data_IF_465179331083
#
_entry.id   IF_465179331083
#
_cell.length_a   1.000
_cell.length_b   1.000
_cell.length_c   1.000
_cell.angle_alpha   90.00
_cell.angle_beta   90.00
_cell.angle_gamma   90.00
#
_symmetry.space_group_name_H-M   'P 1'
#
loop_
_entity.id
_entity.type
_entity.pdbx_description
1 polymer ?
#
# COMPACT_ATOMS: atom_id res chain seq x y z
N UNK A 1 -2.51 -16.62 -4.02
CA UNK A 1 -1.78 -15.84 -3.80
C UNK A 1 -1.47 -15.34 -4.70
N UNK A 2 -1.07 -14.24 -4.82
CA UNK A 2 -1.39 -13.01 -5.37
C UNK A 2 0.24 -11.80 -5.00
N UNK A 3 0.39 -11.27 -6.47
CA UNK A 3 0.89 -9.94 -5.75
C UNK A 3 0.25 -8.68 -6.09
N UNK A 4 0.23 -7.27 -5.35
CA UNK A 4 -0.82 -6.38 -5.52
C UNK A 4 -0.12 -5.68 -6.63
N UNK A 5 1.28 -5.41 -6.78
CA UNK A 5 1.47 -4.52 -8.03
C UNK A 5 1.11 -4.75 -9.46
N UNK A 6 0.62 -5.60 -9.42
CA UNK A 6 -0.53 -5.92 -10.71
C UNK A 6 -1.32 -4.51 -10.89
N UNK A 7 -2.26 -4.39 -9.95
CA UNK A 7 -3.14 -3.52 -9.98
C UNK A 7 -3.21 -2.06 -11.15
N UNK A 8 -1.57 -2.01 -11.01
CA UNK A 8 -1.15 -0.85 -11.65
C UNK A 8 -0.14 -1.64 -13.26
N UNK A 9 -0.33 -1.18 -14.48
CA UNK A 9 0.07 -1.60 -15.54
C UNK A 9 1.53 -1.45 -15.78
N UNK A 10 1.64 -1.00 -14.84
CA UNK A 10 3.45 0.26 -14.95
C UNK A 10 3.96 -1.16 -14.20
N UNK A 11 3.66 -2.01 -13.37
CA UNK A 11 4.49 -3.47 -12.97
C UNK A 11 5.24 -4.16 -14.10
N UNK A 12 4.57 -3.88 -15.33
CA UNK A 12 5.46 -4.60 -16.79
C UNK A 12 6.59 -3.72 -17.47
N UNK A 13 6.14 -2.20 -17.66
CA UNK A 13 7.49 -1.93 -18.02
C UNK A 13 7.86 -1.06 -16.50
N UNK A 14 7.76 -0.96 -15.54
CA UNK A 14 8.85 -0.11 -14.62
C UNK A 14 9.09 -1.61 -13.84
N UNK A 15 9.78 -2.78 -14.18
CA UNK A 15 9.96 -3.79 -13.34
C UNK A 15 10.76 -4.05 -11.98
N UNK A 16 11.66 -2.31 -12.01
CA UNK A 16 12.63 -2.59 -11.17
C UNK A 16 11.95 -1.68 -9.83
N UNK A 17 10.99 -1.02 -10.31
CA UNK A 17 9.79 0.07 -9.02
C UNK A 17 9.60 -0.78 -8.01
N UNK A 18 9.67 -0.86 -7.06
CA UNK A 18 8.59 -0.82 -6.02
C UNK A 18 6.91 0.23 -5.71
N UNK A 19 6.25 -0.36 -6.77
CA UNK A 19 4.97 0.53 -7.03
C UNK A 19 4.29 1.25 -5.67
N UNK A 20 3.82 0.07 -4.63
CA UNK A 20 3.34 0.47 -3.45
C UNK A 20 3.66 -0.23 -2.35
N UNK A 21 2.85 -0.78 -1.04
CA UNK A 21 3.70 -1.22 -0.49
C UNK A 21 2.05 -1.27 0.49
N UNK A 22 2.12 -2.38 1.53
CA UNK A 22 1.14 -2.54 2.41
C UNK A 22 1.45 -2.24 3.69
N UNK A 23 1.15 -1.79 4.76
CA UNK A 23 1.21 -2.00 6.40
C UNK A 23 -0.58 -2.13 6.97
N UNK A 24 -0.53 -3.50 7.68
CA UNK A 24 -1.57 -4.40 7.97
C UNK A 24 -1.08 -4.06 9.13
N UNK A 25 -2.16 -3.91 9.58
CA UNK A 25 -2.50 -3.79 11.29
C UNK A 25 -3.29 -4.48 11.63
N UNK A 26 -2.97 -5.16 12.60
CA UNK A 26 -3.81 -6.32 13.08
C UNK A 26 -4.85 -5.31 14.30
N UNK A 27 -6.14 -6.13 14.06
CA UNK A 27 -7.01 -5.43 14.82
C UNK A 27 -7.76 -6.40 16.10
N UNK A 28 -7.03 -7.80 15.28
CA UNK A 28 -7.31 -9.32 16.75
C UNK A 28 -6.03 -9.65 16.10
N UNK A 29 -5.91 -10.76 16.89
CA UNK A 29 -5.03 -11.55 17.22
C UNK A 29 -5.02 -12.24 15.27
N UNK A 30 -3.77 -12.60 14.99
CA UNK A 30 -3.23 -13.25 14.20
C UNK A 30 -3.06 -14.55 14.20
N UNK A 31 -3.65 -15.84 14.15
CA UNK A 31 -3.13 -17.05 14.19
C UNK A 31 -2.79 -17.92 13.09
N UNK A 32 -1.99 -18.76 13.69
CA UNK A 32 -1.72 -20.19 12.25
C UNK A 32 -3.58 -20.68 11.84
N UNK A 33 -4.18 -20.72 12.86
CA UNK A 33 -5.71 -21.35 12.47
C UNK A 33 -6.84 -20.23 12.25
N UNK A 34 -6.51 -18.89 12.40
CA UNK A 34 -7.56 -18.08 12.32
C UNK A 34 -7.19 -17.40 11.15
N UNK A 35 -6.23 -17.75 9.96
CA UNK A 35 -6.64 -17.23 8.80
C UNK A 35 -5.43 -15.98 8.30
N UNK A 36 -4.24 -16.21 9.64
CA UNK A 36 -3.00 -15.00 9.40
C UNK A 36 -2.33 -15.41 7.84
N UNK A 37 -1.99 -14.02 7.35
CA UNK A 37 -1.45 -13.78 6.11
C UNK A 37 -0.60 -14.58 5.97
N UNK A 38 -0.63 -15.39 4.71
CA UNK A 38 0.03 -16.05 4.37
C UNK A 38 1.04 -14.75 3.39
N UNK A 39 2.45 -15.40 3.88
CA UNK A 39 3.76 -14.33 2.77
C UNK A 39 4.51 -15.85 2.41
N UNK A 40 5.36 -15.23 1.44
CA UNK A 40 6.54 -15.85 0.24
C UNK A 40 7.72 -15.07 0.73
N UNK A 41 8.59 -14.97 1.60
CA UNK A 41 9.86 -14.01 2.05
C UNK A 41 10.52 -14.30 1.22
N UNK A 42 10.78 -13.21 0.33
CA UNK A 42 12.33 -13.08 -1.09
C UNK A 42 11.74 -13.36 -2.10
N UNK A 43 10.19 -13.35 -2.28
CA UNK A 43 9.39 -13.66 -3.39
C UNK A 43 9.20 -12.46 -4.35
N UNK A 44 9.37 -10.76 -3.43
CA UNK A 44 9.87 -9.97 -4.36
C UNK A 44 10.84 -9.80 -5.42
N UNK A 45 11.82 -10.49 -5.17
CA UNK A 45 13.18 -10.52 -5.68
C UNK A 45 12.88 -11.92 -6.97
N UNK A 46 11.92 -12.00 -7.05
CA UNK A 46 11.68 -13.69 -8.25
C UNK A 46 11.27 -12.69 -9.79
N UNK A 47 11.79 -12.93 -10.63
CA UNK A 47 11.90 -12.38 -12.06
C UNK A 47 11.03 -13.47 -12.72
N UNK A 48 9.86 -13.88 -12.27
CA UNK A 48 8.84 -14.29 -12.98
C UNK A 48 7.47 -14.62 -11.98
N UNK A 49 6.47 -13.96 -12.69
CA UNK A 49 5.12 -14.08 -12.31
C UNK A 49 4.42 -15.30 -12.41
N UNK A 50 5.17 -16.20 -13.38
CA UNK A 50 4.67 -17.40 -13.73
C UNK A 50 4.92 -18.42 -11.81
N UNK A 51 5.78 -18.09 -11.49
CA UNK A 51 6.20 -18.56 -10.36
C UNK A 51 5.65 -19.05 -9.48
N UNK A 52 5.32 -20.27 -8.99
CA UNK A 52 4.37 -20.96 -7.79
C UNK A 52 5.02 -20.71 -6.59
N UNK A 53 4.76 -20.70 -5.62
CA UNK A 53 5.61 -20.91 -4.09
C UNK A 53 5.01 -22.29 -3.94
N UNK A 54 6.24 -23.19 -3.46
CA UNK A 54 6.36 -24.28 -2.35
C UNK A 54 5.42 -24.35 -1.15
N UNK A 55 5.08 -25.33 -0.58
CA UNK A 55 4.78 -25.34 0.60
C UNK A 55 5.27 -24.51 1.79
N UNK A 56 6.79 -25.14 1.33
CA UNK A 56 7.74 -24.83 2.59
C UNK A 56 8.16 -23.28 2.33
N UNK A 57 8.44 -22.66 1.42
CA UNK A 57 8.15 -21.19 1.17
C UNK A 57 7.16 -20.31 1.63
N UNK A 58 6.29 -20.74 2.33
CA UNK A 58 5.23 -20.19 2.51
C UNK A 58 5.30 -20.28 3.76
N UNK A 59 4.85 -18.94 4.75
CA UNK A 59 4.85 -18.45 6.45
C UNK A 59 3.70 -17.50 6.44
N UNK A 60 3.47 -17.59 7.94
CA UNK A 60 2.16 -16.76 8.13
C UNK A 60 2.33 -16.08 9.21
N UNK A 61 2.17 -14.84 8.69
CA UNK A 61 2.48 -13.61 9.79
C UNK A 61 1.32 -13.28 10.92
N UNK A 62 2.18 -14.18 11.58
CA UNK A 62 1.23 -14.53 12.95
C UNK A 62 1.60 -13.59 13.70
N UNK A 63 1.05 -12.63 14.69
CA UNK A 63 1.15 -11.39 15.25
C UNK A 63 -0.18 -10.91 16.75
N UNK A 64 0.17 -10.73 17.39
CA UNK A 64 -1.00 -9.99 18.03
C UNK A 64 -1.59 -8.72 18.02
N UNK A 65 -2.80 -7.99 18.29
CA UNK A 65 -3.32 -7.32 18.04
C UNK A 65 -2.88 -6.21 18.81
N UNK A 66 -2.56 -4.94 17.46
CA UNK A 66 -1.94 -3.69 17.32
C UNK A 66 -0.21 -4.25 17.34
N UNK A 67 0.02 -5.16 16.34
CA UNK A 67 1.30 -5.51 15.39
C UNK A 67 0.61 -5.06 13.85
N UNK A 68 1.93 -5.08 13.12
CA UNK A 68 1.86 -4.44 11.90
C UNK A 68 2.56 -5.41 11.26
N UNK A 69 2.55 -5.66 9.96
CA UNK A 69 3.20 -6.55 9.23
C UNK A 69 3.43 -5.57 7.17
N UNK A 70 4.56 -5.28 7.35
CA UNK A 70 4.82 -4.45 5.92
C UNK A 70 4.85 -5.39 4.81
N UNK A 71 3.87 -5.39 3.56
CA UNK A 71 3.86 -6.69 2.29
C UNK A 71 4.41 -5.26 1.63
N UNK A 72 5.48 -5.57 0.53
CA UNK A 72 6.00 -4.67 -0.31
C UNK A 72 5.54 -5.39 -1.69
N UNK A 73 4.76 -4.18 -2.29
CA UNK A 73 3.44 -5.21 -3.47
C UNK A 73 4.05 -6.22 -4.31
N UNK A 74 5.28 -6.28 -4.48
CA UNK A 74 5.75 -7.51 -5.16
C UNK A 74 5.91 -8.64 -4.54
N UNK A 75 5.37 -9.02 -3.25
CA UNK A 75 5.53 -10.50 -2.18
C UNK A 75 4.55 -10.54 -3.17
N UNK A 76 4.86 -12.04 -2.70
CA UNK A 76 3.64 -13.00 -3.12
C UNK A 76 3.24 -13.10 -2.13
N UNK A 77 1.80 -13.04 -1.56
CA UNK A 77 1.11 -13.22 -0.05
C UNK A 77 -0.22 -13.61 -0.88
N UNK A 78 -1.19 -13.74 0.45
CA UNK A 78 -2.48 -14.02 0.35
C UNK A 78 -2.98 -14.13 2.10
N UNK A 79 -4.50 -14.15 1.40
CA UNK A 79 -5.11 -14.73 2.87
C UNK A 79 -5.05 -15.93 3.41
N UNK A 80 -4.57 -16.62 4.69
CA UNK A 80 -4.85 -17.74 5.20
C UNK A 80 -6.16 -18.36 5.33
N UNK A 81 -6.30 -19.48 5.30
CA UNK A 81 -7.72 -20.46 5.51
C UNK A 81 -7.78 -20.30 6.96
N UNK A 82 -9.27 -19.44 7.41
CA UNK A 82 -9.59 -19.53 8.75
C UNK A 82 -10.27 -21.36 9.40
N UNK A 83 -9.89 -21.97 9.96
CA UNK A 83 -10.07 -23.24 10.19
C UNK A 83 -10.59 -23.59 11.62
N UNK A 84 -10.31 -22.04 12.52
CA UNK A 84 -11.17 -22.16 13.77
C UNK A 84 -12.41 -21.30 14.17
N UNK A 85 -12.43 -20.82 12.97
CA UNK A 85 -14.10 -19.75 13.22
C UNK A 85 -14.38 -18.80 14.03
N UNK A 86 -12.64 -18.13 14.93
CA UNK A 86 -12.70 -17.32 15.48
C UNK A 86 -12.82 -15.95 14.15
N UNK A 87 -12.98 -14.29 14.18
CA UNK A 87 -12.94 -13.43 13.40
C UNK A 87 -11.89 -13.22 13.47
N UNK A 88 -11.13 -12.64 12.21
CA UNK A 88 -9.58 -11.87 12.01
C UNK A 88 -10.03 -10.39 11.15
N UNK A 89 -9.65 -9.57 11.94
CA UNK A 89 -9.93 -8.24 11.80
C UNK A 89 -8.65 -7.24 11.25
N UNK A 90 -8.71 -6.77 10.40
CA UNK A 90 -7.48 -5.63 10.36
C UNK A 90 -7.84 -4.59 9.34
N UNK A 91 -6.76 -3.78 9.95
CA UNK A 91 -6.62 -2.40 9.07
C UNK A 91 -5.84 -2.17 8.02
N UNK A 92 -5.75 -2.07 6.35
CA UNK A 92 -4.53 -2.10 5.69
C UNK A 92 -4.71 -0.90 5.42
N UNK A 93 -3.61 -0.09 5.37
CA UNK A 93 -3.19 0.96 4.53
C UNK A 93 -2.18 1.10 3.82
N UNK A 94 -2.55 1.46 2.72
CA UNK A 94 -1.87 1.50 0.97
C UNK A 94 -0.91 2.38 1.08
N UNK A 95 0.49 2.33 0.88
CA UNK A 95 0.33 3.27 -0.01
C UNK A 95 1.65 3.27 -1.43
N UNK A 96 1.01 3.97 -2.76
CA UNK A 96 2.00 4.16 -3.93
C UNK A 96 2.31 4.67 -4.24
N UNK A 97 3.53 4.55 -5.10
CA UNK A 97 4.14 5.72 -5.85
C UNK A 97 2.92 6.94 -6.28
N UNK A 98 3.76 8.50 -5.86
CA UNK A 98 2.50 9.77 -6.05
C UNK A 98 2.46 9.93 -7.86
N UNK A 99 3.51 9.40 -8.61
CA UNK A 99 2.34 9.22 -10.10
C UNK A 99 1.26 8.15 -10.23
N UNK A 100 1.53 7.38 -9.83
CA UNK A 100 0.00 6.77 -9.58
C UNK A 100 -0.96 7.03 -9.19
N UNK A 101 -2.13 6.53 -9.35
CA UNK A 101 -3.77 6.61 -9.19
C UNK A 101 -3.84 5.73 -8.01
N UNK A 102 -4.04 6.59 -6.61
CA UNK A 102 -4.52 5.88 -5.57
C UNK A 102 -5.84 4.27 -5.88
N UNK A 103 -5.96 3.62 -5.34
CA UNK A 103 -7.30 2.42 -5.66
C UNK A 103 -8.37 3.73 -4.75
N UNK A 104 -8.49 3.90 -4.02
CA UNK A 104 -9.18 5.33 -3.16
C UNK A 104 -9.08 6.84 -3.85
N UNK A 105 -10.33 7.14 -3.72
CA UNK A 105 -10.12 8.90 -4.11
C UNK A 105 -10.58 9.19 -3.08
N UNK A 106 -9.01 9.67 -2.11
CA UNK A 106 -9.24 10.07 -0.92
C UNK A 106 -10.75 11.60 -0.86
N UNK A 107 -9.87 12.37 -1.93
CA UNK A 107 -10.34 14.12 -1.91
C UNK A 107 -12.00 13.70 -1.56
N UNK A 108 -12.80 12.89 -2.43
CA UNK A 108 -14.36 12.73 -2.60
C UNK A 108 -14.92 12.24 -1.41
N UNK A 109 -14.49 12.15 -0.45
CA UNK A 109 -15.14 11.81 0.90
C UNK A 109 -14.39 12.66 2.04
N UNK A 110 -13.66 13.49 1.89
CA UNK A 110 -12.79 14.11 2.39
C UNK A 110 -12.76 16.17 1.99
N UNK A 111 -13.43 16.87 3.04
CA UNK A 111 -13.51 18.28 2.82
C UNK A 111 -12.34 18.54 2.95
N UNK A 112 -11.83 19.86 2.71
CA UNK A 112 -10.70 20.85 2.71
C UNK A 112 -10.75 20.82 4.02
N UNK A 113 -12.04 21.37 4.94
CA UNK A 113 -11.89 21.54 6.48
C UNK A 113 -11.90 20.25 7.44
N UNK A 114 -12.32 19.33 6.81
CA UNK A 114 -11.80 18.41 7.72
C UNK A 114 -10.36 17.85 7.40
N UNK A 115 -9.15 17.97 6.79
CA UNK A 115 -8.06 17.56 5.86
C UNK A 115 -7.49 18.71 6.96
N UNK A 116 -8.00 19.79 7.24
CA UNK A 116 -6.82 21.13 7.93
C UNK A 116 -6.71 20.64 9.48
N UNK A 117 -7.53 19.37 9.84
CA UNK A 117 -7.52 19.24 11.47
C UNK A 117 -6.20 17.77 11.21
N UNK A 118 -6.00 17.92 10.08
CA UNK A 118 -4.86 16.57 10.08
C UNK A 118 -3.40 17.12 9.80
N UNK A 119 -2.41 16.10 10.56
CA UNK A 119 -0.78 16.46 10.47
C UNK A 119 -0.47 16.56 8.83
N UNK A 120 0.35 17.54 8.85
CA UNK A 120 0.63 17.78 7.64
C UNK A 120 1.12 16.68 6.80
N UNK A 121 1.93 15.58 7.15
CA UNK A 121 2.38 14.29 6.94
C UNK A 121 1.09 13.39 5.56
N UNK A 122 -0.02 13.57 7.07
CA UNK A 122 -1.39 13.06 6.18
C UNK A 122 -1.72 13.39 5.31
N UNK A 123 -1.95 14.61 5.45
CA UNK A 123 -2.39 15.66 4.25
C UNK A 123 -1.55 14.90 2.62
N UNK A 124 -0.16 15.39 2.79
CA UNK A 124 0.99 15.23 1.75
C UNK A 124 0.64 13.68 1.03
N UNK A 125 0.19 12.73 2.44
CA UNK A 125 -0.05 11.24 1.93
C UNK A 125 -1.37 11.04 1.28
N UNK A 126 -1.96 11.35 1.78
CA UNK A 126 -3.69 11.96 0.72
C UNK A 126 -3.72 12.87 -0.40
N UNK A 127 -2.62 13.29 -0.81
CA UNK A 127 -2.60 13.80 -2.06
C UNK A 127 -3.40 15.58 -1.46
N UNK A 128 -2.96 16.10 -0.47
CA UNK A 128 -3.16 17.71 -0.36
C UNK A 128 -2.06 18.10 -0.83
N UNK A 129 -0.96 17.77 -1.38
CA UNK A 129 0.34 18.38 -1.37
C UNK A 129 0.98 17.65 -3.19
N UNK A 130 2.08 18.47 -3.55
CA UNK A 130 2.41 18.07 -4.80
C UNK A 130 3.61 17.17 -4.86
N UNK A 131 3.50 16.20 -5.87
CA UNK A 131 4.26 15.37 -5.99
C UNK A 131 5.49 16.21 -6.58
N UNK A 132 6.42 16.10 -5.80
CA UNK A 132 7.46 17.36 -6.50
C UNK A 132 8.62 16.41 -7.27
N UNK A 133 8.66 14.94 -7.51
CA UNK A 133 9.33 14.16 -7.50
C UNK A 133 9.96 13.98 -9.09
N UNK A 134 10.84 14.01 -9.68
CA UNK A 134 11.83 13.82 -11.01
C UNK A 134 12.30 12.70 -11.22
N UNK A 135 11.91 11.99 -11.85
CA UNK A 135 12.18 10.70 -12.23
C UNK A 135 12.71 10.19 -13.83
N UNK A 136 13.68 9.90 -13.58
CA UNK A 136 14.60 10.11 -15.30
C UNK A 136 14.47 9.05 -15.99
N UNK A 137 14.22 7.51 -14.86
CA UNK A 137 14.36 6.49 -15.64
C UNK A 137 12.56 5.92 -15.85
N UNK A 138 11.95 6.53 -15.70
CA UNK A 138 10.34 6.72 -16.28
C UNK A 138 9.97 7.84 -16.95
N UNK A 139 10.91 8.79 -17.51
CA UNK A 139 10.56 10.45 -17.51
C UNK A 139 9.37 10.75 -16.75
N UNK A 140 9.57 10.41 -15.27
CA UNK A 140 8.08 11.27 -14.75
C UNK A 140 8.81 12.60 -13.67
N UNK A 141 7.58 13.56 -14.01
CA UNK A 141 7.76 14.61 -13.78
C UNK A 141 6.50 15.18 -12.57
N UNK A 142 6.48 16.45 -11.85
CA UNK A 142 5.86 16.85 -11.07
C UNK A 142 4.15 16.55 -11.01
N UNK A 143 3.34 16.22 -9.81
CA UNK A 143 2.02 15.82 -10.36
C UNK A 143 0.89 16.00 -8.92
N UNK A 144 -0.36 16.52 -9.66
CA UNK A 144 -0.83 17.05 -8.60
C UNK A 144 -0.95 18.30 -8.31
N UNK A 145 -1.08 19.42 -9.40
CA UNK A 145 -0.99 20.48 -9.33
C UNK A 145 -2.38 21.05 -8.93
N UNK A 146 -2.57 22.06 -8.23
CA UNK A 146 -3.84 23.24 -8.09
C UNK A 146 -2.82 24.19 -8.47
N UNK A 147 -4.02 25.04 -9.04
CA UNK A 147 -3.73 26.36 -9.30
C UNK A 147 -2.30 26.78 -10.07
N UNK A 148 -1.32 26.09 -10.53
CA UNK A 148 -0.04 26.19 -11.09
C UNK A 148 0.76 25.87 -9.98
N UNK A 149 0.13 25.83 -8.67
CA UNK A 149 1.24 25.18 -7.25
C UNK A 149 0.82 24.26 -6.62
N UNK A 150 1.32 24.36 -5.63
CA UNK A 150 0.94 22.94 -4.70
C UNK A 150 -0.60 23.25 -3.91
N UNK A 151 -1.32 22.29 -3.90
CA UNK A 151 -2.48 21.83 -3.07
C UNK A 151 -2.39 22.25 -1.33
N UNK A 152 -0.79 22.46 -1.13
CA UNK A 152 -0.97 22.92 0.22
C UNK A 152 -1.22 24.55 0.28
N UNK A 153 -1.63 24.98 -0.52
CA UNK A 153 -1.72 26.63 -0.36
C UNK A 153 -3.17 26.57 0.19
N UNK A 154 -3.65 25.47 0.09
CA UNK A 154 -5.18 25.28 0.75
C UNK A 154 -4.97 25.62 2.48
N UNK A 155 -4.35 25.59 2.54
CA UNK A 155 -3.66 25.17 4.42
C UNK A 155 -2.93 26.39 4.94
N UNK A 156 -2.42 26.85 3.70
CA UNK A 156 -1.76 28.27 4.08
C UNK A 156 -2.70 29.78 4.40
N UNK A 157 -2.38 30.08 5.56
CA UNK A 157 -3.62 31.41 6.22
C UNK A 157 -4.99 31.10 6.41
N UNK A 158 -5.47 30.47 7.60
CA UNK A 158 -6.37 30.50 8.15
C UNK A 158 -6.27 29.62 9.56
#
# INVERSE_FOLDING_TARGET
MHWDDVIWPAHFWAPDKLLQFNVMVAATDFTETNGATQVVPGSHLWDHESRTARPEEITQATMKAGSAVFIPGKTLHGGGTNTDGTKRRAIVASYVLGWLRTQENHFLHTTVEQARRWPERVRQLLGYDLYAHYDENIQGGPLGYYEYGSPSALFENK
#
